data_IF_688950226593
#
_entry.id   IF_688950226593
#
_cell.length_a   1.000
_cell.length_b   1.000
_cell.length_c   1.000
_cell.angle_alpha   90.00
_cell.angle_beta   90.00
_cell.angle_gamma   90.00
#
_symmetry.space_group_name_H-M   'P 1'
#
loop_
_entity.id
_entity.type
_entity.pdbx_description
1 polymer ?
#
# COMPACT_ATOMS: atom_id res chain seq x y z
N UNK A 1 -1.52 21.03 -12.32
CA UNK A 1 -1.72 19.98 -11.67
C UNK A 1 -1.28 18.85 -12.55
N UNK A 2 -0.46 18.54 -12.61
CA UNK A 2 -0.45 17.01 -13.50
C UNK A 2 -1.14 15.93 -12.83
N UNK A 3 -1.57 15.08 -13.60
CA UNK A 3 -2.50 14.04 -13.42
C UNK A 3 -1.40 12.62 -14.24
N UNK A 4 -0.98 11.95 -12.68
CA UNK A 4 -0.11 10.83 -12.87
C UNK A 4 -1.44 9.87 -13.12
N UNK A 5 -1.73 9.29 -14.48
CA UNK A 5 -1.69 7.74 -14.70
C UNK A 5 -1.21 6.70 -14.28
N UNK A 6 -1.57 6.40 -13.40
CA UNK A 6 -0.91 4.77 -13.10
C UNK A 6 -1.93 3.56 -14.40
N UNK A 7 -1.91 2.98 -15.03
CA UNK A 7 -2.68 1.96 -15.84
C UNK A 7 -2.06 1.11 -15.54
N UNK A 8 -2.24 0.11 -14.39
CA UNK A 8 -1.54 -1.12 -14.54
C UNK A 8 -3.12 -2.19 -15.45
N UNK A 9 -2.58 -2.96 -16.03
CA UNK A 9 -4.50 -3.74 -16.90
C UNK A 9 -5.36 -3.89 -16.38
N UNK A 10 -5.67 -3.76 -14.63
CA UNK A 10 -6.18 -3.96 -13.81
C UNK A 10 -7.02 -3.21 -13.36
N UNK A 11 -6.32 -2.35 -12.79
CA UNK A 11 -6.77 -0.40 -12.04
C UNK A 11 -6.37 0.70 -12.25
N UNK A 12 -7.23 1.57 -12.26
CA UNK A 12 -6.71 3.25 -12.61
C UNK A 12 -7.14 4.17 -11.70
N UNK A 13 -6.69 4.85 -11.65
CA UNK A 13 -6.57 5.71 -10.06
C UNK A 13 -6.96 7.03 -11.01
N UNK A 14 -8.40 7.87 -10.57
CA UNK A 14 -8.92 8.96 -11.11
C UNK A 14 -8.41 10.17 -9.52
N UNK A 15 -7.54 11.39 -10.21
CA UNK A 15 -7.34 12.28 -8.82
C UNK A 15 -9.13 13.02 -8.78
N UNK A 16 -9.12 13.38 -8.15
CA UNK A 16 -10.35 14.23 -7.47
C UNK A 16 -10.54 14.96 -6.34
N UNK A 17 -11.36 16.08 -5.90
CA UNK A 17 -10.79 16.93 -5.44
C UNK A 17 -10.91 16.68 -3.74
N UNK A 18 -11.34 15.53 -3.33
CA UNK A 18 -11.09 14.69 -1.72
C UNK A 18 -9.97 14.03 -1.95
N UNK A 19 -9.19 13.17 -3.33
CA UNK A 19 -8.74 12.14 -3.17
C UNK A 19 -8.67 11.33 -4.26
N UNK A 20 -8.98 9.98 -4.48
CA UNK A 20 -8.82 9.51 -5.33
C UNK A 20 -10.11 8.38 -5.78
N UNK A 21 -10.65 8.67 -6.75
CA UNK A 21 -11.11 7.11 -7.46
C UNK A 21 -10.61 5.73 -7.71
N UNK A 22 -10.52 4.57 -7.55
CA UNK A 22 -9.86 3.51 -8.10
C UNK A 22 -10.35 2.70 -8.56
N UNK A 23 -10.64 2.96 -9.97
CA UNK A 23 -11.47 1.93 -10.76
C UNK A 23 -10.70 0.36 -11.07
N UNK A 24 -11.37 -0.63 -10.64
CA UNK A 24 -11.01 -1.85 -11.43
C UNK A 24 -11.91 -2.19 -12.43
N UNK A 25 -12.13 -3.50 -13.15
CA UNK A 25 -12.79 -4.28 -13.73
C UNK A 25 -14.19 -4.02 -13.43
N UNK A 26 -14.70 -4.42 -12.05
CA UNK A 26 -15.47 -4.10 -11.64
C UNK A 26 -15.98 -3.94 -10.60
N UNK A 27 -14.92 -2.74 -9.71
CA UNK A 27 -14.88 -2.28 -8.56
C UNK A 27 -14.38 -0.63 -8.53
N UNK A 28 -15.13 -0.20 -7.70
CA UNK A 28 -15.01 1.70 -7.35
C UNK A 28 -14.63 1.57 -5.81
N UNK A 29 -13.89 1.99 -5.57
CA UNK A 29 -13.44 2.47 -4.36
C UNK A 29 -12.84 3.88 -4.20
N UNK A 30 -13.11 4.53 -3.37
CA UNK A 30 -13.01 6.29 -3.05
C UNK A 30 -11.34 6.07 -1.96
N UNK A 31 -10.50 6.76 -2.40
CA UNK A 31 -9.40 6.58 -1.68
C UNK A 31 -8.81 8.03 -0.84
N UNK A 32 -8.59 8.04 0.50
CA UNK A 32 -7.61 9.78 0.21
C UNK A 32 -6.68 9.40 -0.37
N UNK A 33 -6.10 10.49 -0.64
CA UNK A 33 -4.61 11.00 -0.93
C UNK A 33 -3.50 10.14 -0.22
N UNK A 34 -3.46 10.41 0.73
CA UNK A 34 -2.28 9.92 1.26
C UNK A 34 -2.24 8.18 1.73
N UNK A 35 -3.31 7.52 1.33
CA UNK A 35 -3.31 6.18 1.26
C UNK A 35 -3.05 5.74 -0.82
N UNK A 36 -3.15 6.80 -1.07
CA UNK A 36 -2.67 6.55 -2.39
C UNK A 36 -1.08 6.50 -3.06
N UNK A 37 -0.47 7.75 -2.15
CA UNK A 37 0.53 8.16 -2.29
C UNK A 37 1.53 6.71 -1.35
N UNK A 38 1.14 6.21 -0.25
CA UNK A 38 1.50 5.00 0.00
C UNK A 38 1.36 3.81 -1.09
N UNK A 39 0.07 3.22 -1.58
CA UNK A 39 0.17 2.31 -2.69
C UNK A 39 1.11 2.79 -3.06
N UNK A 40 1.85 4.03 -3.91
CA UNK A 40 2.71 4.22 -5.34
C UNK A 40 4.00 3.90 -4.36
N UNK A 41 4.36 4.19 -3.04
CA UNK A 41 5.72 4.07 -2.58
C UNK A 41 6.18 2.48 -2.35
N UNK A 42 4.67 1.67 -1.73
CA UNK A 42 5.32 0.40 -2.23
C UNK A 42 5.28 -0.42 -3.45
N UNK A 43 4.24 0.47 -4.61
CA UNK A 43 4.45 -0.44 -5.60
C UNK A 43 6.38 0.28 -6.31
N UNK A 44 6.43 1.43 -6.44
CA UNK A 44 7.79 1.76 -6.60
C UNK A 44 9.07 0.73 -5.78
N UNK A 45 8.92 0.74 -5.02
CA UNK A 45 9.92 0.35 -4.13
C UNK A 45 9.94 -1.27 -3.05
N UNK A 46 8.77 -2.02 -3.17
CA UNK A 46 8.25 -2.88 -2.00
C UNK A 46 7.38 -2.27 -0.72
N UNK A 47 7.42 -3.05 -0.30
CA UNK A 47 6.25 -2.86 0.73
C UNK A 47 6.95 -2.38 1.66
N UNK A 48 7.77 -3.16 2.33
CA UNK A 48 8.92 -2.54 3.23
C UNK A 48 9.73 -1.03 3.67
N UNK A 49 10.05 -1.08 2.02
CA UNK A 49 10.60 0.35 1.85
C UNK A 49 9.57 1.67 1.82
N UNK A 50 8.35 0.70 1.14
CA UNK A 50 7.19 1.94 1.02
C UNK A 50 6.60 2.36 2.36
N UNK A 51 6.79 1.62 3.18
CA UNK A 51 6.32 1.36 4.98
C UNK A 51 7.31 2.63 5.73
N UNK A 52 8.77 2.19 5.08
CA UNK A 52 9.97 3.05 5.93
C UNK A 52 9.72 4.67 5.59
N UNK A 53 9.78 4.13 4.13
CA UNK A 53 9.46 5.90 3.61
C UNK A 53 8.07 6.83 3.95
N UNK A 54 6.89 5.79 4.61
CA UNK A 54 5.78 6.24 4.73
C UNK A 54 5.94 6.84 6.55
N UNK A 55 6.31 6.62 7.13
CA UNK A 55 6.80 6.60 8.43
C UNK A 55 7.48 8.05 8.36
N UNK A 56 8.53 7.76 7.48
CA UNK A 56 9.33 8.96 7.63
C UNK A 56 8.98 10.07 7.73
N UNK A 57 8.20 10.60 6.30
CA UNK A 57 7.26 11.25 5.54
C UNK A 57 6.31 11.79 6.36
N UNK A 58 5.64 10.93 7.24
CA UNK A 58 3.98 11.74 7.99
C UNK A 58 4.60 11.10 9.32
N UNK A 59 5.69 11.22 10.09
CA UNK A 59 6.20 11.33 11.18
C UNK A 59 5.58 10.16 12.34
N UNK A 60 4.80 8.67 11.44
CA UNK A 60 3.88 8.17 12.33
C UNK A 60 5.10 6.84 12.50
N UNK A 61 5.12 6.06 13.86
CA UNK A 61 5.58 5.10 14.43
C UNK A 61 5.11 4.09 14.06
N UNK A 62 6.05 2.99 14.34
CA UNK A 62 5.80 1.71 13.67
C UNK A 62 4.36 0.80 14.33
N UNK A 63 4.18 1.21 15.47
CA UNK A 63 2.97 0.46 16.09
C UNK A 63 1.38 1.14 15.48
N UNK A 64 1.45 2.37 15.20
CA UNK A 64 0.52 3.35 14.82
C UNK A 64 0.61 2.78 13.29
N UNK A 65 1.28 2.42 12.56
CA UNK A 65 1.74 1.91 11.08
C UNK A 65 0.89 0.36 10.79
N UNK A 66 1.16 -0.55 12.53
CA UNK A 66 0.59 -1.77 12.09
C UNK A 66 -0.86 -1.48 12.24
N UNK A 67 -1.17 -0.49 13.28
CA UNK A 67 -2.50 -0.11 13.07
C UNK A 67 -3.30 0.38 11.97
N UNK A 68 -2.73 1.10 11.06
CA UNK A 68 -3.13 1.73 9.54
C UNK A 68 -2.98 0.41 8.79
N UNK A 69 -1.55 -0.58 8.51
CA UNK A 69 -1.76 -1.26 7.63
C UNK A 69 -2.98 -2.83 7.83
N UNK A 70 -3.10 -2.83 8.85
CA UNK A 70 -4.48 -3.84 9.32
C UNK A 70 -5.58 -3.30 8.72
N UNK A 71 -6.44 -2.01 9.07
CA UNK A 71 -7.55 -1.06 8.51
C UNK A 71 -7.19 -1.28 6.75
N UNK A 72 -6.37 -0.60 6.34
CA UNK A 72 -5.77 -0.50 5.45
C UNK A 72 -6.03 -1.98 4.31
N UNK A 73 -5.87 -3.37 5.17
CA UNK A 73 -5.54 -4.83 4.32
C UNK A 73 -7.36 -4.79 4.30
N UNK A 74 -7.87 -4.69 5.51
CA UNK A 74 -9.30 -4.83 5.29
C UNK A 74 -10.41 -4.31 4.18
N UNK A 75 -10.32 -3.39 4.25
CA UNK A 75 -10.36 -2.18 3.06
C UNK A 75 -10.20 -2.47 1.75
N UNK A 76 -9.25 -3.04 1.73
CA UNK A 76 -8.34 -3.36 -0.19
C UNK A 76 -9.16 -5.31 -0.14
N UNK A 77 -8.71 -5.37 0.54
CA UNK A 77 -9.47 -6.84 0.54
C UNK A 77 -10.67 -7.26 0.28
N UNK A 78 -12.09 -6.57 0.10
CA UNK A 78 -12.95 -6.44 -0.34
C UNK A 78 -12.95 -6.13 -1.66
N UNK A 79 -11.80 -5.76 -1.95
CA UNK A 79 -12.04 -4.84 -3.79
C UNK A 79 -11.17 -5.83 -4.63
N UNK A 80 -11.57 -6.76 -5.35
CA UNK A 80 -11.12 -7.72 -6.45
C UNK A 80 -9.87 -6.91 -6.84
N UNK A 81 -9.26 -5.66 -7.46
CA UNK A 81 -8.47 -5.42 -7.82
C UNK A 81 -7.23 -4.73 -7.11
N UNK A 82 -7.17 -4.71 -5.64
CA UNK A 82 -6.62 -4.33 -4.71
C UNK A 82 -5.78 -5.82 -3.90
N UNK A 83 -6.63 -6.56 -4.10
CA UNK A 83 -6.81 -8.09 -3.32
C UNK A 83 -4.86 -8.43 -3.48
N UNK A 84 -4.31 -8.52 -4.00
CA UNK A 84 -3.02 -9.24 -4.37
C UNK A 84 -2.10 -7.74 -3.25
N UNK A 85 -2.13 -6.89 -3.12
CA UNK A 85 -1.82 -6.00 -2.82
C UNK A 85 -2.04 -5.81 -1.44
N UNK A 86 -3.41 -6.67 -0.64
CA UNK A 86 -3.62 -6.28 0.46
C UNK A 86 -3.32 -8.08 0.99
N UNK A 87 -2.81 -9.05 0.10
CA UNK A 87 -1.86 -10.01 1.34
C UNK A 87 -0.95 -9.75 0.77
N UNK A 88 0.02 -8.91 0.03
CA UNK A 88 1.29 -8.45 0.33
C UNK A 88 1.28 -7.53 1.79
N UNK A 89 0.38 -6.93 2.40
CA UNK A 89 0.05 -6.14 3.33
C UNK A 89 0.10 -6.95 4.78
N UNK A 90 -0.71 -8.27 4.41
CA UNK A 90 -1.15 -9.89 5.40
C UNK A 90 0.54 -10.37 5.57
N UNK A 91 0.79 -10.30 4.52
CA UNK A 91 2.73 -11.23 4.82
C UNK A 91 3.51 -9.84 5.52
N UNK A 92 3.57 -8.71 5.07
CA UNK A 92 4.48 -7.87 5.65
C UNK A 92 4.26 -7.57 7.34
N UNK A 93 2.83 -7.82 7.70
CA UNK A 93 2.12 -7.69 9.15
C UNK A 93 2.50 -9.38 10.14
N UNK A 94 2.06 -10.27 8.98
CA UNK A 94 2.45 -12.32 9.43
C UNK A 94 3.94 -11.95 9.22
N UNK A 95 5.04 -11.00 9.32
CA UNK A 95 6.34 -11.31 8.90
C UNK A 95 6.19 -11.76 10.62
N UNK A 96 6.91 -13.10 11.42
CA UNK A 96 7.88 -13.43 12.73
C UNK A 96 8.68 -12.04 12.56
N UNK A 97 8.57 -12.14 13.29
CA UNK A 97 10.00 -11.70 13.97
C UNK A 97 10.87 -11.95 14.77
N UNK A 98 11.90 -12.81 13.99
CA UNK A 98 12.36 -14.05 14.52
C UNK A 98 13.51 -14.70 13.60
N UNK A 99 13.96 -14.46 12.54
CA UNK A 99 15.25 -14.95 11.84
C UNK A 99 16.04 -13.67 10.55
N UNK A 100 16.96 -13.49 12.14
CA UNK A 100 18.17 -13.11 11.18
C UNK A 100 18.48 -14.08 10.17
N UNK A 101 18.67 -13.10 8.87
CA UNK A 101 20.07 -14.35 7.69
C UNK A 101 21.07 -13.57 7.49
N UNK A 102 21.79 -13.10 8.96
CA UNK A 102 22.88 -13.69 9.14
C UNK A 102 23.74 -15.06 8.54
N UNK A 103 24.04 -14.93 7.51
CA UNK A 103 25.12 -16.15 7.50
C UNK A 103 26.33 -15.39 5.74
N UNK A 104 27.34 -14.42 6.23
CA UNK A 104 28.16 -14.32 5.39
C UNK A 104 28.54 -15.98 4.46
N UNK A 105 28.91 -15.91 3.31
CA UNK A 105 29.48 -16.84 2.00
C UNK A 105 28.51 -17.38 1.54
N UNK A 106 28.85 -16.98 0.03
CA UNK A 106 29.67 -16.87 -1.38
C UNK A 106 29.82 -15.76 -2.16
#
# INVERSE_FOLDING_TARGET
MRIIKYNSEFYRFDKVNDGYIVRGNSTLLHMDEITVDFIFYCYDRGIKDGVDIFMEKYFVDEDEMKVYLKELKEKLIANTALKNFAEDIERYLGGKSGESFDSESV
#
